data_IF_104175719292
#
_entry.id   IF_104175719292
#
_cell.length_a   1.000
_cell.length_b   1.000
_cell.length_c   1.000
_cell.angle_alpha   90.00
_cell.angle_beta   90.00
_cell.angle_gamma   90.00
#
_symmetry.space_group_name_H-M   'P 1'
#
loop_
_entity.id
_entity.type
_entity.pdbx_description
1 polymer ?
#
# COMPACT_ATOMS: atom_id res chain seq x y z
N UNK A 1 3.54 6.60 -16.01
CA UNK A 1 2.37 7.35 -15.49
C UNK A 1 2.24 7.10 -13.88
N UNK A 2 3.02 7.66 -13.51
CA UNK A 2 2.73 7.50 -11.83
C UNK A 2 1.29 7.57 -11.19
N UNK A 3 0.81 6.52 -10.46
CA UNK A 3 -0.65 6.43 -10.39
C UNK A 3 -0.37 7.00 -8.93
N UNK A 4 1.15 7.47 -8.25
CA UNK A 4 0.60 7.86 -6.85
C UNK A 4 0.30 9.86 -7.00
N UNK A 5 0.54 10.23 -8.09
CA UNK A 5 0.70 11.63 -8.68
C UNK A 5 -1.19 12.34 -8.54
N UNK A 6 -2.42 10.93 -8.27
CA UNK A 6 -3.64 10.78 -8.33
C UNK A 6 -4.11 10.58 -7.61
N UNK A 7 -2.99 10.50 -6.49
CA UNK A 7 -3.46 10.16 -4.62
C UNK A 7 -4.16 11.43 -4.08
N UNK A 8 -5.08 11.64 -3.00
CA UNK A 8 -5.11 12.57 -2.32
C UNK A 8 -3.65 11.83 -1.10
N UNK A 9 -3.50 13.14 -0.48
CA UNK A 9 -2.11 13.22 0.54
C UNK A 9 -2.40 11.99 1.69
N UNK A 10 -3.98 12.02 2.20
CA UNK A 10 -3.59 11.08 3.14
C UNK A 10 -3.64 9.68 2.77
N UNK A 11 -4.09 9.13 1.58
CA UNK A 11 -3.97 7.79 0.92
C UNK A 11 -2.38 7.21 0.46
N UNK A 12 -1.03 8.96 0.38
CA UNK A 12 0.04 8.45 0.13
C UNK A 12 1.02 8.23 1.41
N UNK A 13 0.33 8.97 2.61
CA UNK A 13 0.45 8.49 3.37
C UNK A 13 0.15 6.74 3.78
N UNK A 14 -0.99 6.98 3.80
CA UNK A 14 -1.58 5.40 3.84
C UNK A 14 -0.45 4.01 3.05
N UNK A 15 0.17 4.88 1.79
CA UNK A 15 0.85 3.40 0.69
C UNK A 15 2.23 3.80 1.40
N UNK A 16 2.78 5.11 2.26
CA UNK A 16 4.28 4.72 3.03
C UNK A 16 3.86 3.51 3.85
N UNK A 17 3.03 3.44 4.69
CA UNK A 17 3.05 2.95 6.09
C UNK A 17 2.66 1.50 5.22
N UNK A 18 2.29 1.04 4.57
CA UNK A 18 2.28 0.07 3.62
C UNK A 18 3.16 -0.79 3.38
N UNK A 19 4.10 0.38 3.06
CA UNK A 19 5.56 0.20 2.10
C UNK A 19 6.28 -0.63 3.51
N UNK A 20 6.64 0.15 4.28
CA UNK A 20 6.94 -0.04 6.07
C UNK A 20 6.61 -1.53 6.57
N UNK A 21 5.62 -1.80 5.96
CA UNK A 21 5.14 -3.79 6.93
C UNK A 21 5.51 -3.86 5.82
N UNK A 22 5.27 -4.31 4.35
CA UNK A 22 5.68 -4.91 3.00
C UNK A 22 7.19 -4.92 3.27
N UNK A 23 7.82 -4.33 3.45
CA UNK A 23 10.00 -4.30 3.63
C UNK A 23 9.95 -4.97 5.08
N UNK A 24 8.97 -5.21 5.76
CA UNK A 24 8.81 -5.67 7.32
C UNK A 24 10.02 -4.87 7.99
N UNK A 25 9.91 -3.67 8.04
CA UNK A 25 10.84 -2.16 9.18
C UNK A 25 9.73 -2.35 10.41
N UNK A 26 8.29 -2.45 9.79
CA UNK A 26 7.32 -2.59 10.56
C UNK A 26 6.27 -4.06 10.38
N UNK A 27 6.29 -4.46 11.75
CA UNK A 27 6.01 -5.80 12.06
C UNK A 27 5.02 -6.25 12.95
N UNK A 28 4.18 -7.18 13.19
CA UNK A 28 2.87 -7.43 14.04
C UNK A 28 3.38 -6.85 15.38
N UNK A 29 2.45 -5.92 16.27
CA UNK A 29 2.97 -5.31 17.59
C UNK A 29 4.01 -4.49 17.63
N UNK A 30 4.23 -4.23 16.48
CA UNK A 30 5.46 -2.79 16.71
C UNK A 30 4.29 -1.32 17.25
N UNK A 31 5.02 -0.99 17.61
CA UNK A 31 4.31 1.08 18.09
C UNK A 31 5.01 1.85 16.47
N UNK A 32 3.94 2.64 16.48
CA UNK A 32 4.08 3.03 15.65
C UNK A 32 4.27 4.47 15.63
N UNK A 33 5.09 5.58 14.90
CA UNK A 33 5.14 6.92 15.20
C UNK A 33 3.61 7.45 15.52
N UNK A 34 3.52 8.31 16.17
CA UNK A 34 1.96 9.14 16.71
C UNK A 34 1.73 9.86 15.45
N UNK A 35 0.37 10.27 15.22
CA UNK A 35 -0.33 11.16 14.49
C UNK A 35 0.55 11.96 13.88
N UNK A 36 0.72 12.96 15.66
CA UNK A 36 1.65 14.06 15.42
C UNK A 36 3.05 14.35 15.02
N UNK A 37 3.61 13.38 15.04
CA UNK A 37 5.03 12.71 14.48
C UNK A 37 5.19 12.71 13.27
N UNK A 38 3.97 11.63 12.80
CA UNK A 38 4.42 11.84 11.01
C UNK A 38 3.46 12.96 10.53
N UNK A 39 2.97 14.00 10.91
CA UNK A 39 2.37 14.91 10.28
C UNK A 39 3.72 16.16 10.21
N UNK A 40 4.40 16.27 11.26
CA UNK A 40 5.95 16.78 11.27
C UNK A 40 6.92 16.03 10.44
N UNK A 41 7.11 14.92 10.12
CA UNK A 41 8.03 14.06 9.88
C UNK A 41 7.68 14.38 7.75
N UNK A 42 6.45 14.23 7.62
CA UNK A 42 6.06 14.33 6.32
C UNK A 42 5.67 15.56 6.02
N UNK A 43 5.90 16.60 6.82
CA UNK A 43 5.11 18.22 6.51
C UNK A 43 3.34 18.22 6.07
N UNK A 44 2.85 17.57 6.54
CA UNK A 44 0.95 17.65 6.46
C UNK A 44 0.20 17.94 7.72
N UNK A 45 -0.95 18.90 6.90
CA UNK A 45 -2.01 19.10 8.12
C UNK A 45 -1.90 17.87 8.98
N UNK A 46 -2.16 17.45 10.69
CA UNK A 46 -2.67 17.07 11.38
C UNK A 46 -3.78 15.99 10.94
N UNK A 47 -4.53 16.81 10.55
CA UNK A 47 -6.25 16.34 10.56
C UNK A 47 -5.53 15.57 9.06
N UNK A 48 -5.11 15.83 7.95
CA UNK A 48 -4.59 14.71 6.71
C UNK A 48 -3.77 13.31 7.24
N UNK A 49 -2.95 13.48 8.29
CA UNK A 49 -2.00 12.32 8.83
C UNK A 49 -2.80 11.56 9.72
N UNK A 50 -4.24 12.23 10.30
CA UNK A 50 -5.41 10.83 11.22
C UNK A 50 -5.98 10.30 10.36
N UNK A 51 -6.39 11.43 9.23
CA UNK A 51 -7.25 10.41 8.15
C UNK A 51 -6.63 9.12 7.62
N UNK A 52 -5.18 9.00 7.15
CA UNK A 52 -4.59 7.52 7.36
C UNK A 52 -4.43 6.77 8.29
N UNK A 53 -4.39 7.37 9.44
CA UNK A 53 -4.24 5.98 10.69
C UNK A 53 -5.72 5.86 10.53
N UNK A 54 -6.78 6.53 10.54
CA UNK A 54 -8.34 5.76 10.52
C UNK A 54 -8.38 4.92 9.64
N UNK A 55 -7.89 4.98 8.38
CA UNK A 55 -7.93 4.52 6.79
C UNK A 55 -7.40 3.11 7.39
N UNK A 56 -5.93 3.28 7.82
CA UNK A 56 -5.54 1.39 8.13
C UNK A 56 -5.77 0.90 9.91
N UNK A 57 -6.19 1.45 10.54
CA UNK A 57 -7.55 1.01 10.97
C UNK A 57 -8.51 0.29 10.99
N UNK A 58 -9.72 1.56 9.95
CA UNK A 58 -10.89 0.64 9.45
C UNK A 58 -10.31 -0.70 8.28
N UNK A 59 -9.23 -0.91 7.91
CA UNK A 59 -8.76 -1.97 7.00
C UNK A 59 -7.83 -3.02 7.86
N UNK A 60 -8.20 -2.87 9.20
CA UNK A 60 -7.35 -3.61 10.57
C UNK A 60 -5.85 -3.80 10.10
N UNK A 61 -5.39 -3.08 9.80
CA UNK A 61 -3.95 -3.01 9.72
C UNK A 61 -3.18 -2.35 10.49
N UNK A 62 -3.95 -1.23 11.60
CA UNK A 62 -3.64 -0.79 12.63
C UNK A 62 -4.64 -0.71 13.87
N UNK A 63 -3.92 -0.73 14.68
CA UNK A 63 -5.27 -0.85 15.94
C UNK A 63 -4.45 0.15 17.01
N UNK A 64 -5.29 0.95 17.57
CA UNK A 64 -5.15 2.29 18.24
C UNK A 64 -5.17 1.61 20.22
N UNK A 65 -4.34 1.65 20.83
CA UNK A 65 -4.46 1.35 22.47
C UNK A 65 -4.54 3.00 23.29
N UNK A 66 -5.84 3.14 23.73
CA UNK A 66 -6.13 4.86 24.45
C UNK A 66 -4.95 4.99 24.91
N UNK A 67 -4.57 6.10 24.96
CA UNK A 67 -3.60 6.76 26.00
C UNK A 67 -1.86 6.09 25.65
N UNK A 68 -2.09 4.83 25.08
CA UNK A 68 -0.53 4.72 24.34
C UNK A 68 -0.22 4.88 23.32
N UNK A 69 -0.93 4.30 22.15
CA UNK A 69 -0.98 4.51 20.80
C UNK A 69 -1.47 4.06 19.94
N UNK A 70 -0.57 3.87 18.44
CA UNK A 70 -1.10 2.90 17.29
C UNK A 70 -0.02 2.38 16.98
N UNK A 71 -0.62 0.56 16.73
CA UNK A 71 0.44 -0.55 16.37
C UNK A 71 -0.03 -0.99 15.69
N UNK A 72 0.88 -1.80 14.93
CA UNK A 72 0.87 -3.37 13.91
C UNK A 72 0.39 -4.24 13.98
N UNK A 73 -1.56 -4.01 13.63
CA UNK A 73 -1.95 -5.67 14.03
C UNK A 73 -1.40 -6.77 13.85
N UNK A 74 -1.51 -7.93 14.27
CA UNK A 74 -1.08 -9.19 14.15
C UNK A 74 -1.04 -9.78 12.74
N UNK A 75 -2.34 -9.37 11.83
CA UNK A 75 -2.43 -9.95 10.33
C UNK A 75 -2.32 -8.66 9.57
N UNK A 76 -1.51 -7.82 10.15
CA UNK A 76 -1.27 -6.37 9.17
C UNK A 76 -0.35 -6.77 7.88
N UNK A 77 0.53 -7.79 7.83
CA UNK A 77 0.90 -8.21 6.44
C UNK A 77 0.08 -8.44 5.21
N UNK A 78 -0.84 -9.59 5.81
CA UNK A 78 -1.49 -10.04 5.13
C UNK A 78 -2.63 -9.02 4.61
N UNK A 79 -3.27 -8.31 5.47
CA UNK A 79 -4.25 -6.84 5.12
C UNK A 79 -3.26 -6.67 4.04
N UNK A 80 -2.46 -6.14 4.26
CA UNK A 80 -1.63 -4.70 3.37
C UNK A 80 -1.34 -5.66 2.33
N UNK A 81 -1.69 -7.01 1.92
CA UNK A 81 -1.03 -7.51 0.64
C UNK A 81 -2.25 -7.23 0.14
N UNK A 82 -3.70 -7.69 0.75
CA UNK A 82 -4.77 -7.98 -0.20
C UNK A 82 -4.98 -6.48 -0.36
N UNK A 83 -4.73 -5.67 0.33
CA UNK A 83 -4.94 -3.92 -0.14
C UNK A 83 -4.55 -3.74 -1.35
N UNK A 84 -3.87 -4.41 -0.96
CA UNK A 84 -2.38 -4.08 -2.51
C UNK A 84 -2.81 -4.88 -4.57
N UNK A 85 -2.88 -5.83 -3.88
CA UNK A 85 -3.67 -6.86 -4.90
C UNK A 85 -5.09 -6.34 -5.86
N UNK A 86 -5.75 -5.51 -4.58
CA UNK A 86 -7.26 -5.17 -5.05
C UNK A 86 -7.03 -3.89 -5.47
N UNK A 87 -5.78 -2.95 -5.43
CA UNK A 87 -5.46 -2.03 -5.90
C UNK A 87 -4.95 -1.98 -7.12
N UNK A 88 -3.71 -2.85 -7.09
CA UNK A 88 -3.44 -3.46 -8.83
C UNK A 88 -4.51 -3.76 -9.45
N UNK A 89 -5.54 -4.80 -9.33
CA UNK A 89 -6.63 -4.98 -9.67
C UNK A 89 -7.41 -3.98 -10.66
N UNK A 90 -7.97 -2.85 -9.80
CA UNK A 90 -8.50 -1.84 -9.94
C UNK A 90 -8.16 -1.46 -10.91
N UNK A 91 -6.59 -0.18 -10.52
CA UNK A 91 -6.01 0.64 -11.07
C UNK A 91 -5.09 0.45 -11.94
N UNK A 92 -4.27 -0.60 -12.22
CA UNK A 92 -3.03 -0.55 -12.85
C UNK A 92 -3.46 -1.83 -13.77
N UNK A 93 -4.02 -2.84 -13.68
CA UNK A 93 -4.73 -4.05 -14.45
C UNK A 93 -4.95 -3.81 -15.70
N UNK A 94 -6.72 -2.69 -15.77
CA UNK A 94 -7.08 -2.03 -16.84
C UNK A 94 -6.02 -1.50 -17.93
N UNK A 95 -5.00 -0.60 -17.62
CA UNK A 95 -4.32 0.16 -18.44
C UNK A 95 -2.97 -1.06 -18.93
N UNK A 96 -2.95 -1.84 -18.38
CA UNK A 96 -1.43 -3.07 -18.94
C UNK A 96 -2.71 -3.88 -19.77
N UNK A 97 -3.64 -4.32 -19.77
CA UNK A 97 -4.90 -4.81 -20.53
C UNK A 97 -4.98 -4.19 -22.12
N UNK A 98 -5.17 -2.97 -21.89
CA UNK A 98 -4.84 -2.02 -22.85
C UNK A 98 -3.92 -2.04 -23.76
N UNK A 99 -2.78 -1.54 -22.80
CA UNK A 99 -1.47 -1.90 -23.71
C UNK A 99 -1.18 -3.17 -24.45
N UNK A 100 -1.17 -4.49 -23.59
CA UNK A 100 -0.91 -5.55 -24.28
C UNK A 100 -1.97 -5.82 -25.46
N UNK A 101 -3.37 -5.13 -25.62
CA UNK A 101 -3.97 -4.98 -26.68
C UNK A 101 -3.55 -4.32 -27.82
N UNK A 102 -3.74 -3.26 -27.61
CA UNK A 102 -2.66 -2.18 -28.86
C UNK A 102 -1.32 -2.57 -29.45
N UNK A 103 -0.66 -3.38 -28.32
CA UNK A 103 0.89 -3.68 -29.03
C UNK A 103 0.33 -5.29 -29.28
N UNK A 104 -0.68 -5.95 -29.73
CA UNK A 104 -0.41 -7.24 -29.79
C UNK A 104 -0.34 -8.38 -28.99
N UNK A 105 0.13 -8.26 -27.81
CA UNK A 105 0.79 -8.88 -26.67
C UNK A 105 -0.79 -10.06 -26.59
N UNK A 106 -0.57 -11.10 -26.79
CA UNK A 106 -1.79 -12.30 -26.02
C UNK A 106 -1.34 -12.65 -24.69
N UNK A 107 -1.80 -13.32 -23.65
CA UNK A 107 -1.24 -13.88 -22.31
C UNK A 107 -0.17 -15.10 -22.43
N UNK A 108 -0.89 -15.91 -23.67
CA UNK A 108 0.58 -16.79 -24.09
C UNK A 108 1.60 -15.76 -24.17
N UNK A 109 1.98 -14.57 -25.27
CA UNK A 109 3.70 -14.25 -24.83
C UNK A 109 4.15 -13.44 -23.70
N UNK A 110 2.64 -13.28 -22.77
CA UNK A 110 3.40 -12.54 -21.42
C UNK A 110 3.80 -13.78 -20.33
N UNK A 111 3.02 -15.05 -20.97
CA UNK A 111 3.58 -15.82 -20.14
C UNK A 111 5.39 -16.63 -20.57
N UNK A 112 5.51 -16.15 -21.68
CA UNK A 112 6.95 -16.70 -21.87
C UNK A 112 8.06 -15.80 -21.91
N UNK A 113 7.33 -14.54 -21.87
CA UNK A 113 8.24 -13.37 -21.31
C UNK A 113 8.47 -13.43 -19.59
N UNK A 114 7.78 -13.95 -19.39
CA UNK A 114 7.47 -13.84 -17.56
C UNK A 114 8.55 -15.16 -17.16
N UNK A 115 8.30 -15.94 -18.51
CA UNK A 115 9.15 -17.28 -17.72
C UNK A 115 10.83 -17.06 -17.84
N UNK A 116 10.85 -16.09 -19.44
CA UNK A 116 12.11 -16.29 -19.25
C UNK A 116 12.63 -15.31 -18.60
N UNK A 117 12.26 -14.13 -17.67
CA UNK A 117 12.71 -12.83 -16.95
C UNK A 117 12.55 -12.98 -15.69
N UNK A 118 11.20 -13.87 -15.03
CA UNK A 118 11.07 -14.11 -13.58
C UNK A 118 10.78 -15.39 -13.24
N UNK A 119 10.61 -16.50 -14.53
CA UNK A 119 9.99 -17.90 -14.19
C UNK A 119 10.29 -18.51 -12.80
N UNK A 120 11.85 -17.72 -11.97
CA UNK A 120 11.82 -18.52 -10.46
C UNK A 120 11.46 -17.96 -9.63
N UNK A 121 10.51 -17.13 -9.55
CA UNK A 121 10.57 -16.40 -8.66
C UNK A 121 9.67 -17.29 -7.37
#
# INVERSE_FOLDING_TARGET
MDYSENKPIYMQIVDHFCDQILRKKWTAGDRIPSVREIAVKMEVNPNTAIRAFHYLQDEDVLYNERGVGYFVSEDAYDQVVDLKREEFIRDKLPHFYRDMKVLGFSCSDLDELYKENYGEF
#
